data_IF_187917450278
#
_entry.id   IF_187917450278
#
_cell.length_a   1.000
_cell.length_b   1.000
_cell.length_c   1.000
_cell.angle_alpha   90.00
_cell.angle_beta   90.00
_cell.angle_gamma   90.00
#
_symmetry.space_group_name_H-M   'P 1'
#
loop_
_entity.id
_entity.type
_entity.pdbx_description
1 polymer ?
#
# COMPACT_ATOMS: atom_id res chain seq x y z
N UNK A 1 -17.07 36.79 21.14
CA UNK A 1 -16.84 36.58 20.07
C UNK A 1 -16.31 35.23 20.11
N UNK A 2 -16.95 33.72 19.80
CA UNK A 2 -15.97 32.89 20.57
C UNK A 2 -15.31 32.25 18.81
N UNK A 3 -14.16 31.61 19.07
CA UNK A 3 -13.02 31.12 18.49
C UNK A 3 -13.60 30.33 17.28
N UNK A 4 -13.15 30.32 15.88
CA UNK A 4 -14.08 29.31 15.32
C UNK A 4 -13.61 27.80 15.95
N UNK A 5 -15.01 27.05 15.70
CA UNK A 5 -14.35 25.41 16.04
C UNK A 5 -13.60 25.28 15.26
N UNK A 6 -12.36 24.53 14.83
CA UNK A 6 -11.72 23.56 13.77
C UNK A 6 -12.22 22.52 14.13
N UNK A 7 -13.13 22.33 13.60
CA UNK A 7 -13.60 20.12 13.37
C UNK A 7 -12.42 20.20 12.53
N UNK A 8 -11.40 19.29 13.09
CA UNK A 8 -10.71 18.57 11.78
C UNK A 8 -11.21 17.69 10.88
N UNK A 9 -11.45 18.28 9.18
CA UNK A 9 -11.83 17.58 8.59
C UNK A 9 -11.29 16.32 8.40
N UNK A 10 -12.43 14.95 8.18
CA UNK A 10 -11.89 13.59 7.85
C UNK A 10 -11.43 13.79 7.13
N UNK A 11 -10.04 12.54 7.19
CA UNK A 11 -9.17 12.63 6.45
C UNK A 11 -9.35 11.43 4.76
N UNK A 12 -8.95 12.09 3.80
CA UNK A 12 -9.12 11.70 2.35
C UNK A 12 -9.03 10.43 2.67
N UNK A 13 -9.63 9.29 3.04
CA UNK A 13 -9.19 7.84 2.47
C UNK A 13 -9.82 7.92 1.41
N UNK A 14 -9.04 7.75 0.29
CA UNK A 14 -9.08 7.22 -1.02
C UNK A 14 -9.32 5.89 -1.67
N UNK A 15 -10.56 5.54 -2.06
CA UNK A 15 -10.90 3.85 -2.51
C UNK A 15 -11.32 4.11 -4.13
N UNK A 16 -11.39 3.25 -5.06
CA UNK A 16 -11.55 2.90 -6.24
C UNK A 16 -13.04 2.63 -6.52
N UNK A 17 -13.83 3.11 -6.99
CA UNK A 17 -15.05 2.29 -7.09
C UNK A 17 -14.82 1.01 -8.28
N UNK A 18 -13.53 0.87 -8.64
CA UNK A 18 -13.52 -0.35 -9.13
C UNK A 18 -11.94 -0.64 -9.34
N UNK A 19 -11.54 -1.85 -8.74
CA UNK A 19 -10.13 -1.56 -8.31
C UNK A 19 -9.26 -1.95 -10.26
N UNK A 20 -8.11 -1.50 -9.74
CA UNK A 20 -7.41 -1.58 -11.03
C UNK A 20 -7.14 -3.59 -11.49
N UNK A 21 -6.61 -3.85 -9.68
CA UNK A 21 -6.54 -5.73 -10.12
C UNK A 21 -7.93 -6.24 -9.60
N UNK A 22 -8.41 -7.28 -9.96
CA UNK A 22 -9.15 -8.26 -9.34
C UNK A 22 -8.64 -8.61 -7.85
N UNK A 23 -9.43 -8.43 -6.70
CA UNK A 23 -9.38 -8.69 -5.42
C UNK A 23 -8.25 -10.44 -5.35
N UNK A 24 -8.83 -11.41 -6.25
CA UNK A 24 -8.16 -12.96 -6.29
C UNK A 24 -6.56 -12.56 -6.85
N UNK A 25 -6.93 -11.88 -7.79
CA UNK A 25 -5.43 -12.07 -8.31
C UNK A 25 -4.39 -11.05 -7.84
N UNK A 26 -4.91 -10.16 -7.08
CA UNK A 26 -4.41 -9.45 -5.96
C UNK A 26 -3.66 -10.32 -5.04
N UNK A 27 -4.79 -10.68 -4.34
CA UNK A 27 -3.71 -11.83 -3.26
C UNK A 27 -3.09 -13.34 -3.77
N UNK A 28 -3.21 -13.46 -4.87
CA UNK A 28 -2.51 -14.64 -5.24
C UNK A 28 -1.16 -13.76 -5.74
N UNK A 29 -0.89 -12.73 -6.28
CA UNK A 29 0.41 -12.24 -6.40
C UNK A 29 0.96 -12.10 -4.82
N UNK A 30 0.25 -11.06 -4.10
CA UNK A 30 0.86 -10.46 -2.97
C UNK A 30 1.71 -11.77 -2.10
N UNK A 31 0.21 -13.58 -1.82
CA UNK A 31 1.03 -14.57 -1.74
C UNK A 31 2.39 -15.22 -2.12
N UNK A 32 2.20 -15.11 -3.43
CA UNK A 32 4.10 -15.87 -4.20
C UNK A 32 4.91 -14.93 -4.00
N UNK A 33 4.43 -13.72 -3.80
CA UNK A 33 5.88 -12.94 -3.45
C UNK A 33 6.08 -13.11 -2.05
N UNK A 34 5.16 -12.97 -1.26
CA UNK A 34 5.42 -13.47 0.44
C UNK A 34 6.38 -15.14 0.67
N UNK A 35 5.60 -15.58 0.20
CA UNK A 35 6.59 -16.76 0.26
C UNK A 35 7.75 -16.45 -0.32
N UNK A 36 8.32 -16.08 -1.59
CA UNK A 36 9.78 -15.69 -1.86
C UNK A 36 10.48 -15.08 -1.12
N UNK A 37 9.86 -14.20 -0.81
CA UNK A 37 10.31 -12.95 0.56
C UNK A 37 10.42 -13.55 1.56
N UNK A 38 10.32 -14.50 2.25
CA UNK A 38 10.08 -15.81 3.45
C UNK A 38 10.76 -16.60 3.59
N UNK A 39 11.02 -17.32 2.76
CA UNK A 39 12.81 -18.21 2.49
C UNK A 39 13.24 -18.31 3.56
N UNK A 40 13.52 -19.37 4.43
CA UNK A 40 14.03 -19.56 5.82
C UNK A 40 12.92 -19.92 6.69
N UNK A 41 11.92 -18.86 6.82
CA UNK A 41 10.77 -18.67 7.98
C UNK A 41 9.83 -19.84 7.47
N UNK A 42 8.94 -20.17 8.81
CA UNK A 42 8.12 -21.07 8.74
C UNK A 42 6.67 -20.55 9.36
N UNK A 43 6.20 -19.56 8.18
CA UNK A 43 5.08 -18.80 8.68
C UNK A 43 4.13 -19.85 8.74
N UNK A 44 3.07 -19.44 9.79
CA UNK A 44 1.56 -20.32 10.27
C UNK A 44 0.24 -19.89 8.91
N UNK A 45 -0.13 -20.58 8.29
CA UNK A 45 -1.07 -20.24 7.37
C UNK A 45 -2.27 -19.23 7.76
N UNK A 46 -2.45 -18.84 8.97
CA UNK A 46 -2.84 -17.74 9.96
C UNK A 46 -2.31 -16.69 9.43
N UNK A 47 -0.78 -16.53 9.38
CA UNK A 47 -0.35 -15.02 9.77
C UNK A 47 0.28 -15.33 8.03
N UNK A 48 0.12 -16.07 7.14
CA UNK A 48 0.32 -16.14 5.67
C UNK A 48 -0.86 -15.40 5.00
N UNK A 49 -2.52 -15.75 5.56
CA UNK A 49 -3.27 -15.47 5.41
C UNK A 49 -3.70 -13.54 5.85
N UNK A 50 -3.43 -13.66 7.37
CA UNK A 50 -3.54 -12.15 7.50
C UNK A 50 -2.10 -11.07 6.89
N UNK A 51 -1.46 -11.70 6.68
CA UNK A 51 -0.03 -10.80 5.39
C UNK A 51 -0.75 -10.14 4.48
N UNK A 52 -1.22 -11.38 3.61
CA UNK A 52 -1.98 -11.38 2.33
C UNK A 52 -3.05 -10.27 2.47
N UNK A 53 -3.74 -10.19 3.57
CA UNK A 53 -4.90 -9.41 3.62
C UNK A 53 -4.78 -7.87 3.82
N UNK A 54 -3.61 -7.74 5.05
CA UNK A 54 -3.28 -6.68 5.38
C UNK A 54 -2.65 -5.77 4.14
N UNK A 55 -2.15 -6.87 3.36
CA UNK A 55 -0.94 -5.98 2.47
C UNK A 55 -1.93 -5.32 1.09
N UNK A 56 -2.86 -6.49 0.49
CA UNK A 56 -3.80 -6.08 -0.22
C UNK A 56 -5.05 -4.86 -0.01
N UNK A 57 -4.77 -4.78 1.72
CA UNK A 57 -5.69 -3.17 1.73
C UNK A 57 -4.91 -2.07 1.98
N UNK A 58 -3.52 -1.90 2.04
CA UNK A 58 -2.48 -0.60 1.70
C UNK A 58 -2.55 -0.43 0.34
N UNK A 59 -2.52 -1.92 -0.44
CA UNK A 59 -2.05 -1.89 -1.74
C UNK A 59 -3.39 -0.99 -2.32
N UNK A 60 -4.72 -0.93 -2.07
CA UNK A 60 -5.77 -0.66 -2.71
C UNK A 60 -5.71 0.83 -2.11
N UNK A 61 -5.32 0.83 -0.92
CA UNK A 61 -5.53 3.04 -0.77
C UNK A 61 -4.23 3.38 -1.53
N UNK A 62 -3.23 2.51 -1.48
CA UNK A 62 -1.90 3.16 -2.38
C UNK A 62 -2.58 3.50 -3.33
N UNK A 63 -3.01 2.35 -4.26
CA UNK A 63 -3.76 2.19 -6.00
C UNK A 63 -4.12 3.69 -6.25
N UNK A 64 -5.44 3.76 -5.36
CA UNK A 64 -6.49 4.80 -5.27
C UNK A 64 -6.02 6.09 -4.80
N UNK A 65 -5.06 6.10 -4.41
CA UNK A 65 -4.01 7.58 -4.17
C UNK A 65 -3.28 7.94 -5.43
N UNK A 66 -2.25 7.38 -5.60
CA UNK A 66 -1.66 6.85 -7.12
C UNK A 66 -3.41 7.60 -8.39
N UNK A 67 -3.92 6.58 -8.48
CA UNK A 67 -4.82 7.03 -9.28
C UNK A 67 -5.69 8.69 -9.60
N UNK A 68 -6.16 9.21 -8.10
CA UNK A 68 -6.57 10.87 -7.91
C UNK A 68 -5.33 11.09 -7.77
N UNK A 69 -3.72 10.83 -8.05
CA UNK A 69 -3.01 12.04 -8.23
C UNK A 69 -2.51 12.35 -9.65
N UNK A 70 -3.32 11.83 -10.39
CA UNK A 70 -2.99 11.82 -12.13
C UNK A 70 -2.31 10.72 -12.86
N UNK A 71 -1.63 9.80 -12.04
CA UNK A 71 -1.15 8.98 -12.77
C UNK A 71 -1.65 7.60 -13.34
N UNK A 72 -0.85 7.51 -14.45
CA UNK A 72 -1.55 6.20 -15.74
C UNK A 72 -1.59 5.61 -15.05
N UNK A 73 -3.18 4.55 -15.48
CA UNK A 73 -3.55 3.39 -14.70
C UNK A 73 -2.59 2.35 -15.51
N UNK A 74 -2.34 2.08 -16.43
CA UNK A 74 -1.61 1.17 -17.56
C UNK A 74 0.31 1.15 -16.94
N UNK A 75 0.39 2.27 -16.29
CA UNK A 75 2.00 2.88 -16.01
C UNK A 75 1.81 1.76 -14.26
N UNK A 76 0.98 1.87 -13.55
CA UNK A 76 0.37 1.40 -11.92
C UNK A 76 0.30 -0.04 -12.14
N UNK A 77 -0.65 -0.42 -13.26
CA UNK A 77 -0.96 -2.22 -13.29
C UNK A 77 0.38 -2.39 -13.49
N UNK A 78 1.13 -1.97 -14.55
CA UNK A 78 2.36 -2.50 -15.42
C UNK A 78 3.91 -3.09 -14.04
N UNK A 79 3.80 -1.67 -13.46
CA UNK A 79 4.89 -1.60 -12.61
C UNK A 79 4.38 -1.74 -11.20
N UNK A 80 3.10 -2.52 -11.11
CA UNK A 80 2.81 -2.86 -9.10
C UNK A 80 3.63 -3.42 -8.76
N UNK A 81 4.51 -4.57 -9.39
CA UNK A 81 5.35 -5.70 -8.55
C UNK A 81 6.74 -4.14 -8.16
N UNK A 82 7.08 -3.33 -9.03
CA UNK A 82 7.54 -2.13 -8.37
C UNK A 82 7.51 -1.42 -7.12
N UNK A 83 6.00 -1.12 -7.13
CA UNK A 83 5.15 -0.60 -6.31
C UNK A 83 5.16 -1.22 -4.72
N UNK A 84 4.86 -2.73 -4.73
CA UNK A 84 5.05 -3.98 -4.11
C UNK A 84 6.19 -3.70 -3.10
N UNK A 85 7.24 -3.94 -4.12
CA UNK A 85 8.49 -3.73 -3.75
C UNK A 85 8.90 -2.60 -2.52
N UNK A 86 8.26 -1.46 -2.96
CA UNK A 86 8.91 0.04 -1.95
C UNK A 86 7.95 -0.30 -0.87
N UNK A 87 6.63 -0.82 -1.16
CA UNK A 87 5.64 -0.68 0.14
C UNK A 87 6.24 -1.89 1.03
N UNK A 88 6.07 -2.89 1.13
CA UNK A 88 5.70 -4.16 1.62
C UNK A 88 7.14 -4.72 1.75
N UNK A 89 8.49 -4.37 0.92
CA UNK A 89 9.72 -5.01 1.13
C UNK A 89 11.04 -4.25 1.36
N UNK A 90 11.52 -4.60 2.64
CA UNK A 90 12.59 -3.59 3.42
C UNK A 90 13.95 -4.51 2.39
N UNK A 91 14.96 -4.03 1.81
CA UNK A 91 16.01 -4.75 1.23
C UNK A 91 15.86 -6.34 0.92
N UNK A 92 14.47 -6.46 0.16
CA UNK A 92 14.09 -8.09 -0.18
C UNK A 92 13.84 -8.99 0.90
N UNK A 93 13.20 -8.21 2.33
CA UNK A 93 12.38 -8.99 2.98
C UNK A 93 11.13 -8.32 3.59
N UNK A 94 10.33 -9.30 3.66
CA UNK A 94 9.18 -8.76 4.39
C UNK A 94 8.35 -8.05 5.44
N UNK A 95 8.38 -6.74 5.69
CA UNK A 95 8.04 -6.16 6.57
C UNK A 95 7.09 -6.73 7.91
N UNK A 96 7.12 -6.74 9.06
CA UNK A 96 6.46 -7.21 10.09
C UNK A 96 4.43 -7.17 9.93
N UNK A 97 3.82 -7.81 10.82
CA UNK A 97 2.08 -7.79 10.75
C UNK A 97 2.33 -6.21 11.52
N UNK A 98 2.68 -5.62 12.12
CA UNK A 98 2.96 -5.08 13.24
C UNK A 98 3.03 -3.54 12.32
N UNK A 99 4.15 -3.53 11.31
CA UNK A 99 4.17 -2.57 10.83
C UNK A 99 3.45 -2.13 9.67
N UNK A 100 2.40 -3.05 9.01
CA UNK A 100 1.64 -3.00 8.25
C UNK A 100 0.15 -2.56 9.05
N UNK A 101 -0.19 -2.98 10.19
CA UNK A 101 -1.41 -2.57 10.87
C UNK A 101 -0.98 -0.92 11.22
N UNK A 102 0.07 -0.82 11.57
CA UNK A 102 0.65 0.59 11.79
C UNK A 102 0.31 1.18 10.42
N UNK A 103 0.51 0.54 9.05
CA UNK A 103 0.16 1.52 8.29
C UNK A 103 -0.92 2.06 7.76
N UNK A 104 -1.81 0.95 7.92
CA UNK A 104 -3.84 1.03 8.49
C UNK A 104 -3.80 1.97 8.99
N UNK A 105 -3.34 1.99 10.03
CA UNK A 105 -3.36 3.24 11.21
C UNK A 105 -3.32 4.52 11.00
N UNK A 106 -1.90 4.44 9.98
CA UNK A 106 -1.64 5.97 9.38
C UNK A 106 -3.00 6.68 8.54
N UNK A 107 -3.12 5.39 7.81
CA UNK A 107 -3.94 5.50 6.21
C UNK A 107 -5.19 6.44 6.71
N UNK A 108 -5.74 5.53 8.20
CA UNK A 108 -7.20 6.13 8.83
C UNK A 108 -7.19 7.34 9.32
N UNK A 109 -6.04 7.92 9.84
CA UNK A 109 -5.84 8.83 10.60
C UNK A 109 -5.45 10.00 9.88
N UNK A 110 -4.57 9.56 8.75
CA UNK A 110 -3.83 10.76 8.10
C UNK A 110 -4.12 11.10 6.72
N UNK A 111 -4.94 9.87 5.96
CA UNK A 111 -5.09 9.84 4.47
C UNK A 111 -3.91 9.28 3.98
N UNK A 112 -3.99 8.60 2.76
CA UNK A 112 -3.03 7.26 2.33
C UNK A 112 -1.96 8.87 1.60
N UNK A 113 -2.09 9.86 1.19
CA UNK A 113 -1.14 10.62 0.82
C UNK A 113 -0.17 10.96 1.53
N UNK A 114 -0.36 11.10 3.15
CA UNK A 114 0.58 11.99 3.89
C UNK A 114 1.18 10.35 4.59
N UNK A 115 0.81 9.34 4.31
CA UNK A 115 1.46 8.10 4.64
C UNK A 115 3.01 8.00 4.38
N UNK A 116 3.90 6.88 5.70
CA UNK A 116 4.86 6.87 5.29
C UNK A 116 5.17 6.13 3.76
N UNK A 117 4.18 4.30 3.66
CA UNK A 117 4.02 4.09 2.29
C UNK A 117 4.04 4.65 0.99
N UNK A 118 3.37 5.49 0.90
CA UNK A 118 2.58 6.60 0.08
C UNK A 118 4.44 7.21 -0.51
N UNK A 119 4.70 8.11 0.24
CA UNK A 119 6.04 8.71 0.71
C UNK A 119 7.31 7.74 -0.35
N UNK A 120 7.20 6.64 -0.08
CA UNK A 120 8.64 6.24 -0.35
C UNK A 120 8.30 5.50 -1.81
N UNK A 121 7.17 5.80 -2.71
CA UNK A 121 6.57 5.66 -3.78
C UNK A 121 6.83 7.07 -4.48
N UNK A 122 6.51 8.09 -3.78
CA UNK A 122 6.90 9.27 -4.74
C UNK A 122 8.54 9.52 -4.25
N UNK A 123 9.35 9.10 -3.90
CA UNK A 123 10.50 9.29 -3.72
C UNK A 123 11.28 8.37 -4.63
N UNK A 124 10.38 7.18 -4.95
CA UNK A 124 11.06 6.18 -6.13
C UNK A 124 10.79 6.64 -7.39
N UNK A 125 10.15 7.52 -7.40
CA UNK A 125 9.38 8.55 -8.65
C UNK A 125 9.93 9.50 -8.65
N UNK A 126 10.47 10.48 -8.00
CA UNK A 126 11.38 11.53 -7.65
C UNK A 126 13.18 10.60 -8.43
N UNK A 127 13.74 9.49 -7.57
CA UNK A 127 14.37 9.25 -7.87
C UNK A 127 14.43 8.13 -9.63
N UNK A 128 13.71 8.39 -10.20
CA UNK A 128 13.54 7.34 -11.47
C UNK A 128 13.69 5.95 -11.21
N UNK A 129 13.21 5.67 -9.95
CA UNK A 129 13.57 3.98 -9.74
C UNK A 129 12.53 3.70 -10.45
N UNK A 130 11.09 4.30 -10.54
CA UNK A 130 9.80 4.07 -11.04
C UNK A 130 9.33 5.13 -11.82
N UNK A 131 8.61 4.30 -13.00
CA UNK A 131 7.82 5.02 -13.67
C UNK A 131 6.42 5.14 -13.68
N UNK A 132 5.23 5.89 -13.42
CA UNK A 132 3.92 5.88 -13.27
C UNK A 132 3.49 6.59 -14.14
#
# INVERSE_FOLDING_TARGET
MGAPEFHPTPPDILVLDQPLLPTSQREYEIYRRFIVNSLGQDPSLERISEMVRVQGLIERHIEAALVHSGFSLENIIRTRHLIRGFVFYDHGRALSLRTYRAYLNEIARLGTRDTRPYQRILNAIRNFDIFL
#
